data_IF_978881603415
#
_entry.id   IF_978881603415
#
_cell.length_a   1.000
_cell.length_b   1.000
_cell.length_c   1.000
_cell.angle_alpha   90.00
_cell.angle_beta   90.00
_cell.angle_gamma   90.00
#
_symmetry.space_group_name_H-M   'P 1'
#
loop_
_entity.id
_entity.type
_entity.pdbx_description
1 polymer ?
#
# COMPACT_ATOMS: atom_id res chain seq x y z
N UNK A 1 -8.98 -16.85 24.33
CA UNK A 1 -8.89 -18.61 22.71
C UNK A 1 -9.70 -18.29 22.10
N UNK A 2 -10.84 -18.71 21.68
CA UNK A 2 -11.81 -18.35 20.77
C UNK A 2 -12.18 -17.52 19.69
N UNK A 3 -11.89 -16.16 20.56
CA UNK A 3 -12.01 -14.64 20.00
C UNK A 3 -11.16 -14.37 19.32
N UNK A 4 -9.82 -14.59 19.72
CA UNK A 4 -8.60 -13.97 19.37
C UNK A 4 -8.18 -14.64 17.61
N UNK A 5 -8.89 -16.47 17.96
CA UNK A 5 -8.50 -16.77 17.10
C UNK A 5 -9.69 -16.73 15.49
N UNK A 6 -10.80 -16.05 15.69
CA UNK A 6 -11.81 -15.47 15.02
C UNK A 6 -11.61 -14.26 14.53
N UNK A 7 -10.63 -13.43 15.16
CA UNK A 7 -10.09 -12.26 14.61
C UNK A 7 -8.85 -12.25 13.67
N UNK A 8 -7.78 -13.76 13.95
CA UNK A 8 -6.78 -13.50 13.59
C UNK A 8 -6.83 -14.13 11.79
N UNK A 9 -8.48 -14.97 12.02
CA UNK A 9 -8.99 -15.84 11.03
C UNK A 9 -9.66 -14.67 9.70
N UNK A 10 -10.30 -13.64 10.16
CA UNK A 10 -10.86 -12.74 9.34
C UNK A 10 -9.39 -11.19 8.81
N UNK A 11 -8.58 -11.57 9.79
CA UNK A 11 -7.41 -10.56 9.22
C UNK A 11 -6.84 -11.34 8.18
N UNK A 12 -6.78 -13.09 8.15
CA UNK A 12 -6.05 -13.64 6.96
C UNK A 12 -7.08 -13.82 5.96
N UNK A 13 -8.24 -13.52 6.03
CA UNK A 13 -8.99 -13.64 4.64
C UNK A 13 -9.21 -12.30 4.20
N UNK A 14 -9.33 -11.55 4.71
CA UNK A 14 -9.09 -9.90 4.46
C UNK A 14 -7.73 -9.71 3.67
N UNK A 15 -6.13 -10.55 4.17
CA UNK A 15 -4.92 -9.96 3.82
C UNK A 15 -4.64 -11.31 2.58
N UNK A 16 -5.51 -12.26 2.55
CA UNK A 16 -5.10 -13.46 1.43
C UNK A 16 -5.50 -12.47 0.09
N UNK A 17 -6.10 -11.51 -0.55
CA UNK A 17 -6.54 -10.58 -1.38
C UNK A 17 -5.18 -10.06 -2.21
N UNK A 18 -4.14 -9.82 -1.08
CA UNK A 18 -3.28 -8.99 -1.35
C UNK A 18 -1.78 -10.44 -1.34
N UNK A 19 -1.63 -11.69 -1.03
CA UNK A 19 -1.28 -12.91 -1.14
C UNK A 19 -0.39 -12.62 -1.87
N UNK A 20 -0.11 -12.70 -2.74
CA UNK A 20 0.66 -12.96 -4.17
C UNK A 20 1.78 -11.38 -4.09
N UNK A 21 0.98 -10.71 -3.61
CA UNK A 21 2.09 -9.42 -3.41
C UNK A 21 3.17 -9.63 -2.49
N UNK A 22 2.35 -10.18 -1.14
CA UNK A 22 3.11 -10.54 0.49
C UNK A 22 4.02 -11.47 -0.01
N UNK A 23 3.56 -11.92 -0.81
CA UNK A 23 4.88 -13.72 -1.04
C UNK A 23 6.00 -13.54 -1.90
N UNK A 24 5.98 -12.60 -3.30
CA UNK A 24 6.62 -12.34 -4.26
C UNK A 24 6.72 -10.98 -5.17
N UNK A 25 6.00 -10.21 -4.07
CA UNK A 25 6.39 -8.72 -4.05
C UNK A 25 8.01 -7.85 -3.82
N UNK A 26 8.16 -7.56 -4.89
CA UNK A 26 9.73 -6.62 -4.89
C UNK A 26 9.16 -4.92 -4.20
N UNK A 27 9.72 -4.95 -2.53
CA UNK A 27 9.71 -4.03 -1.96
C UNK A 27 9.46 -2.26 -3.44
N UNK A 28 9.11 -1.04 -3.16
CA UNK A 28 9.27 -0.10 -3.98
C UNK A 28 9.71 0.72 -2.87
N UNK A 29 10.30 1.75 -3.29
CA UNK A 29 11.06 2.40 -2.79
C UNK A 29 10.62 3.63 -1.95
N UNK A 30 11.11 3.73 -0.54
CA UNK A 30 10.26 3.67 0.66
C UNK A 30 10.40 5.45 0.99
N UNK A 31 10.56 6.68 0.08
CA UNK A 31 10.89 8.06 0.15
C UNK A 31 9.90 8.24 1.80
N UNK A 32 10.66 8.22 3.09
CA UNK A 32 10.27 9.07 4.31
C UNK A 32 10.54 10.06 4.29
N UNK A 33 9.42 11.07 3.93
CA UNK A 33 9.91 12.40 4.32
C UNK A 33 10.40 12.93 5.93
N UNK A 34 11.46 13.71 6.07
CA UNK A 34 12.27 14.36 7.00
C UNK A 34 10.97 14.85 7.64
N UNK A 35 9.80 15.43 7.74
CA UNK A 35 8.87 16.27 8.32
C UNK A 35 7.91 15.17 8.40
N UNK A 36 7.01 15.60 9.42
CA UNK A 36 5.28 14.47 9.32
C UNK A 36 4.49 15.12 7.67
N UNK A 37 4.11 14.25 7.27
CA UNK A 37 3.67 13.96 5.66
C UNK A 37 2.71 12.70 5.21
N UNK A 38 2.49 12.69 4.45
CA UNK A 38 2.00 11.48 3.53
C UNK A 38 3.63 10.77 3.06
N UNK A 39 3.42 9.45 3.39
CA UNK A 39 4.30 8.38 3.21
C UNK A 39 3.47 7.05 2.72
N UNK A 40 4.41 6.84 1.05
CA UNK A 40 3.41 5.48 0.39
C UNK A 40 4.70 4.26 0.86
N UNK A 41 3.65 3.52 0.57
CA UNK A 41 4.34 1.82 1.37
C UNK A 41 4.05 1.25 -0.05
N UNK A 42 4.59 0.14 -0.78
CA UNK A 42 4.30 -0.48 -1.85
C UNK A 42 5.02 -1.61 -2.08
N UNK A 43 4.41 -2.75 -2.47
CA UNK A 43 5.07 -3.97 -3.13
C UNK A 43 4.67 -4.04 -4.91
N UNK A 44 5.51 -4.36 -5.41
CA UNK A 44 5.65 -4.13 -7.52
C UNK A 44 5.53 -5.63 -7.42
N UNK A 45 4.72 -6.41 -8.24
CA UNK A 45 4.59 -7.48 -8.87
C UNK A 45 4.38 -7.28 -10.52
N UNK A 46 5.10 -7.63 -11.28
CA UNK A 46 5.25 -7.52 -12.58
C UNK A 46 4.61 -6.19 -12.98
N UNK A 47 3.53 -5.77 -13.66
CA UNK A 47 3.12 -4.51 -14.13
C UNK A 47 2.30 -3.94 -13.02
N UNK A 48 1.77 -4.43 -11.80
CA UNK A 48 1.02 -4.23 -10.97
C UNK A 48 1.72 -3.61 -9.68
N UNK A 49 1.56 -2.71 -8.79
CA UNK A 49 1.79 -2.30 -7.53
C UNK A 49 1.13 -2.09 -6.52
N UNK A 50 1.03 -3.19 -5.60
CA UNK A 50 0.17 -2.78 -4.11
C UNK A 50 0.44 -1.29 -3.15
N UNK A 51 0.15 -0.54 -3.14
CA UNK A 51 0.31 1.07 -2.61
C UNK A 51 -0.43 1.07 -0.99
N UNK A 52 0.51 1.24 -0.01
CA UNK A 52 -0.68 2.15 0.84
C UNK A 52 -0.22 3.32 1.26
N UNK A 53 -1.04 4.26 1.52
CA UNK A 53 -1.03 5.67 1.99
C UNK A 53 -1.10 5.68 3.41
N UNK A 54 -0.50 6.53 4.14
CA UNK A 54 -0.47 7.16 5.28
C UNK A 54 -0.23 8.48 5.17
N UNK A 55 -1.17 9.42 5.97
CA UNK A 55 -1.09 10.74 6.13
C UNK A 55 -1.52 10.45 7.15
N UNK A 56 -0.05 11.51 7.91
CA UNK A 56 0.39 11.98 9.19
C UNK A 56 -0.27 13.65 8.82
N UNK A 57 -1.03 14.20 7.89
CA UNK A 57 -1.49 15.43 8.57
C UNK A 57 -2.70 15.21 7.39
N UNK A 58 -3.83 16.23 7.72
CA UNK A 58 -5.22 16.80 7.14
C UNK A 58 -5.03 17.07 5.63
N UNK A 59 -4.98 15.98 4.55
CA UNK A 59 -5.00 16.31 2.98
C UNK A 59 -5.79 14.93 2.56
N UNK A 60 -6.28 15.89 1.50
CA UNK A 60 -7.29 15.16 0.56
C UNK A 60 -6.36 15.10 -0.84
N UNK A 61 -5.30 15.57 -1.45
CA UNK A 61 -5.05 15.42 -2.24
C UNK A 61 -4.01 14.09 -2.95
N UNK A 62 -4.54 13.43 -3.98
CA UNK A 62 -3.74 12.65 -4.73
C UNK A 62 -2.06 13.34 -4.73
N UNK A 63 -1.41 12.08 -4.17
CA UNK A 63 0.20 12.09 -3.99
C UNK A 63 0.69 11.29 -5.46
N UNK A 64 1.70 12.07 -6.21
CA UNK A 64 2.25 11.31 -7.52
C UNK A 64 3.74 10.96 -6.54
N UNK A 65 4.25 9.61 -7.24
CA UNK A 65 5.17 8.68 -6.96
C UNK A 65 5.78 8.14 -8.23
N UNK A 66 7.00 7.45 -7.71
CA UNK A 66 7.87 7.66 -8.65
C UNK A 66 8.22 6.05 -8.57
N UNK A 67 7.92 4.98 -9.23
CA UNK A 67 8.26 3.31 -9.37
C UNK A 67 8.86 3.10 -10.46
N UNK A 68 10.26 2.43 -10.94
CA UNK A 68 10.86 2.14 -11.90
C UNK A 68 10.86 2.76 -13.13
N UNK A 69 11.03 4.56 -12.74
CA UNK A 69 11.30 5.57 -13.96
C UNK A 69 9.86 5.98 -14.05
N UNK A 70 8.89 5.35 -13.83
CA UNK A 70 7.18 5.24 -13.66
C UNK A 70 6.17 6.48 -12.62
N UNK A 71 6.00 7.42 -12.99
CA UNK A 71 4.64 7.96 -12.33
C UNK A 71 3.53 7.20 -11.92
N UNK A 72 2.95 7.00 -10.99
CA UNK A 72 2.03 6.59 -10.68
C UNK A 72 0.95 7.90 -9.20
N UNK A 73 -0.18 7.48 -9.59
CA UNK A 73 -0.54 8.68 -9.04
C UNK A 73 -1.73 7.81 -7.45
N UNK A 74 -1.11 8.18 -6.55
CA UNK A 74 -1.89 7.52 -5.95
C UNK A 74 -3.21 8.72 -4.82
N UNK A 75 -4.23 7.79 -5.15
CA UNK A 75 -5.56 8.40 -4.12
C UNK A 75 -5.72 8.79 -2.86
N UNK A 76 -6.25 9.23 -2.11
CA UNK A 76 -6.48 9.35 -0.70
C UNK A 76 -7.45 8.40 -0.69
N UNK A 77 -7.17 6.79 0.11
CA UNK A 77 -8.25 6.14 0.06
C UNK A 77 -8.11 5.14 1.92
N UNK A 78 -8.15 6.15 2.62
CA UNK A 78 -7.93 5.77 4.40
C UNK A 78 -8.01 4.46 4.46
N UNK A 79 -7.40 3.85 4.91
CA UNK A 79 -7.35 2.40 5.55
C UNK A 79 -7.59 1.66 4.65
N UNK A 80 -7.21 1.18 2.91
CA UNK A 80 -6.94 0.92 2.46
C UNK A 80 -5.91 0.95 1.67
N UNK A 81 -5.68 -0.53 1.14
CA UNK A 81 -4.16 -0.33 0.01
C UNK A 81 -4.97 -0.60 -1.52
N UNK A 82 -4.14 0.27 -2.45
CA UNK A 82 -4.74 0.14 -3.73
C UNK A 82 -3.28 -0.96 -4.33
N UNK A 83 -4.42 -1.48 -5.69
CA UNK A 83 -3.48 -1.71 -6.63
C UNK A 83 -3.81 -0.88 -7.94
N UNK A 84 -2.17 -0.77 -8.26
CA UNK A 84 -2.74 0.19 -9.89
C UNK A 84 -1.39 -0.32 -10.51
N UNK A 85 -2.01 -0.54 -12.23
CA UNK A 85 -1.46 -0.75 -12.96
C UNK A 85 0.00 0.31 -13.41
N UNK A 86 1.49 -0.13 -13.79
CA UNK A 86 2.29 0.61 -13.89
C UNK A 86 2.47 0.30 -15.44
N UNK A 87 2.29 0.91 -16.29
CA UNK A 87 1.98 0.62 -17.89
C UNK A 87 3.04 1.71 -18.42
#
# INVERSE_FOLDING_TARGET
>A
AAKEIQLVHQVYSEAQQYGEFLSNGKPTNFSVPKQPGTVISGLRLGDRVLVRRTDFKKTSEPVEIVIDDKRIKVENVPGHCQIILVR
#
